data_IF_229998846908
#
_entry.id   IF_229998846908
#
_cell.length_a   1.000
_cell.length_b   1.000
_cell.length_c   1.000
_cell.angle_alpha   90.00
_cell.angle_beta   90.00
_cell.angle_gamma   90.00
#
_symmetry.space_group_name_H-M   'P 1'
#
loop_
_entity.id
_entity.type
_entity.pdbx_description
1 polymer ?
#
# COMPACT_ATOMS: atom_id res chain seq x y z
N UNK A 1 18.72 1.65 -28.51
CA UNK A 1 17.86 2.15 -27.42
C UNK A 1 18.75 2.04 -26.43
N UNK A 2 18.91 2.91 -25.71
CA UNK A 2 19.92 2.39 -24.55
C UNK A 2 19.33 2.09 -22.78
N UNK A 3 19.10 1.27 -22.76
CA UNK A 3 18.62 0.64 -21.40
C UNK A 3 18.14 1.92 -20.71
N UNK A 4 16.91 2.42 -19.83
CA UNK A 4 16.76 3.32 -18.76
C UNK A 4 16.29 2.06 -17.74
N UNK A 5 16.92 3.07 -16.64
CA UNK A 5 17.00 2.14 -15.18
C UNK A 5 16.47 3.10 -14.41
N UNK A 6 15.65 2.50 -13.32
CA UNK A 6 14.85 3.23 -11.90
C UNK A 6 15.48 3.01 -11.00
N UNK A 7 16.20 3.13 -9.75
CA UNK A 7 15.77 2.74 -8.41
C UNK A 7 15.09 3.61 -7.41
N UNK A 8 14.65 2.66 -6.53
CA UNK A 8 13.65 3.74 -5.81
C UNK A 8 13.86 3.23 -4.11
N UNK A 9 14.28 4.54 -3.32
CA UNK A 9 14.49 4.12 -2.07
C UNK A 9 13.43 5.08 -1.21
N UNK A 10 12.84 3.89 0.13
CA UNK A 10 12.14 4.09 0.69
C UNK A 10 11.98 4.37 2.47
N UNK A 11 11.72 5.17 2.91
CA UNK A 11 11.63 5.11 4.32
C UNK A 11 10.46 5.67 4.81
N UNK A 12 10.10 4.79 5.66
CA UNK A 12 8.40 5.17 6.73
C UNK A 12 8.86 5.11 7.70
N UNK A 13 7.85 5.97 8.80
CA UNK A 13 7.79 6.24 10.11
C UNK A 13 6.45 5.77 10.67
N UNK A 14 5.82 4.64 11.24
CA UNK A 14 4.82 4.42 11.40
C UNK A 14 4.78 5.06 13.21
N UNK A 15 3.57 5.87 13.93
CA UNK A 15 3.40 6.38 15.06
C UNK A 15 2.11 6.33 16.08
N UNK A 16 1.66 6.95 16.52
CA UNK A 16 0.36 7.16 17.44
C UNK A 16 -0.19 5.63 17.22
N UNK A 17 0.41 4.53 17.76
CA UNK A 17 -0.05 3.67 18.20
C UNK A 17 -0.91 4.04 19.44
N UNK A 18 -2.38 3.39 18.91
CA UNK A 18 -3.45 3.44 19.96
C UNK A 18 -4.12 1.92 19.68
N UNK A 19 -4.67 1.57 21.58
CA UNK A 19 -5.52 0.28 21.56
C UNK A 19 -6.92 0.95 21.05
N UNK A 20 -7.49 -0.06 19.82
CA UNK A 20 -8.89 -0.32 19.43
C UNK A 20 -9.24 -1.65 18.98
N UNK A 21 -10.31 -1.65 19.64
CA UNK A 21 -10.86 -3.08 20.11
C UNK A 21 -9.74 -4.23 20.94
N UNK A 22 -8.77 -4.08 21.52
CA UNK A 22 -7.81 -4.54 22.15
C UNK A 22 -6.75 -5.10 21.27
N UNK A 23 -6.65 -4.47 19.91
CA UNK A 23 -5.07 -4.65 18.88
C UNK A 23 -4.81 -3.08 18.95
N UNK A 24 -3.70 -2.80 18.82
CA UNK A 24 -2.83 -2.00 19.04
C UNK A 24 -2.86 -1.61 17.23
N UNK A 25 -3.27 -0.22 16.95
CA UNK A 25 -3.12 0.15 15.31
C UNK A 25 -2.50 1.35 15.55
N UNK A 26 -1.79 2.31 14.22
CA UNK A 26 -0.95 3.36 14.12
C UNK A 26 -2.18 3.95 13.89
N UNK A 27 -2.44 5.34 14.05
CA UNK A 27 -3.07 6.69 13.71
C UNK A 27 -2.28 7.06 12.73
N UNK A 28 -1.01 7.55 12.69
CA UNK A 28 -0.55 8.38 11.84
C UNK A 28 1.17 8.34 11.22
N UNK A 29 1.36 8.40 10.31
CA UNK A 29 2.77 8.01 9.55
C UNK A 29 3.33 8.92 8.66
N UNK A 30 4.28 8.91 8.41
CA UNK A 30 5.15 9.59 7.42
C UNK A 30 6.39 8.50 6.69
N UNK A 31 6.04 9.07 5.35
CA UNK A 31 7.08 8.11 4.36
C UNK A 31 7.79 9.08 3.46
N UNK A 32 9.20 9.39 3.16
CA UNK A 32 9.82 9.67 2.32
C UNK A 32 10.18 8.75 1.17
N UNK A 33 10.38 9.09 -0.05
CA UNK A 33 10.96 7.90 -1.13
C UNK A 33 11.62 9.27 -2.06
N UNK A 34 12.64 8.49 -2.12
CA UNK A 34 13.51 8.96 -3.52
C UNK A 34 13.23 8.00 -4.96
N UNK A 35 12.77 9.05 -6.08
CA UNK A 35 12.88 7.58 -7.14
C UNK A 35 13.96 8.42 -8.39
N UNK A 36 14.88 7.14 -8.61
CA UNK A 36 16.05 8.02 -9.30
C UNK A 36 16.12 6.88 -10.56
N UNK A 37 15.96 7.92 -11.66
CA UNK A 37 16.29 7.70 -13.13
C UNK A 37 17.82 7.55 -13.51
N UNK A 38 18.16 6.60 -14.28
CA UNK A 38 19.42 6.51 -14.77
C UNK A 38 19.26 5.51 -16.10
N UNK A 39 20.25 5.82 -17.25
CA UNK A 39 20.91 5.15 -18.00
C UNK A 39 20.17 6.05 -19.21
N UNK A 40 19.73 5.41 -20.54
CA UNK A 40 19.70 6.51 -21.51
C UNK A 40 21.08 7.45 -21.95
N UNK A 41 21.60 7.48 -22.96
CA UNK A 41 23.01 8.30 -23.14
C UNK A 41 23.04 9.50 -21.93
N UNK A 42 24.34 9.99 -22.11
CA UNK A 42 24.73 10.62 -20.82
C UNK A 42 24.55 12.31 -21.05
N UNK A 43 23.47 12.46 -22.53
CA UNK A 43 23.07 13.86 -22.06
C UNK A 43 21.44 13.85 -21.47
N UNK A 44 20.78 13.01 -21.04
CA UNK A 44 19.52 13.69 -20.23
C UNK A 44 20.27 13.29 -18.92
N UNK A 45 21.25 12.86 -18.41
CA UNK A 45 21.95 12.93 -16.87
C UNK A 45 20.67 12.14 -15.72
N UNK A 46 21.08 12.01 -14.33
CA UNK A 46 20.43 11.41 -13.35
C UNK A 46 19.64 12.26 -13.12
N UNK A 47 18.36 11.99 -13.08
CA UNK A 47 17.11 12.53 -12.54
C UNK A 47 16.73 11.81 -11.01
N UNK A 48 16.07 12.67 -10.40
CA UNK A 48 15.80 12.69 -8.94
C UNK A 48 14.15 13.01 -8.55
N UNK A 49 13.65 12.55 -9.09
CA UNK A 49 12.44 12.87 -7.86
C UNK A 49 12.19 12.40 -6.21
N UNK A 50 11.82 13.36 -5.52
CA UNK A 50 11.21 13.08 -3.82
C UNK A 50 10.38 13.01 -3.47
N UNK A 51 10.04 12.56 -2.62
CA UNK A 51 8.52 12.73 -2.55
C UNK A 51 8.38 12.05 -0.80
N UNK A 52 7.30 13.23 -0.35
CA UNK A 52 6.88 12.69 0.95
C UNK A 52 5.58 12.80 1.15
N UNK A 53 5.07 11.63 2.10
CA UNK A 53 3.60 11.62 2.75
C UNK A 53 3.54 11.26 4.42
N UNK A 54 2.50 12.75 4.64
CA UNK A 54 2.33 11.87 6.02
C UNK A 54 0.58 12.14 6.03
N UNK A 55 0.46 10.78 6.96
CA UNK A 55 -1.12 10.20 6.75
C UNK A 55 -1.22 10.59 7.89
N UNK A 56 -2.47 10.83 8.20
CA UNK A 56 -3.60 10.18 10.05
C UNK A 56 -4.76 9.91 9.54
N UNK A 57 -5.14 8.46 10.30
CA UNK A 57 -6.31 7.91 10.83
C UNK A 57 -7.42 8.89 11.79
N UNK A 58 -8.21 9.08 11.53
CA UNK A 58 -9.18 9.87 12.41
C UNK A 58 -10.05 8.47 13.35
N UNK A 59 -10.48 8.10 12.42
CA UNK A 59 -11.84 7.13 12.63
C UNK A 59 -11.49 5.58 12.13
N UNK A 60 -11.37 4.31 13.37
CA UNK A 60 -11.58 3.44 13.00
C UNK A 60 -12.56 2.34 13.46
N UNK A 61 -13.32 1.70 12.75
CA UNK A 61 -13.76 0.22 13.21
C UNK A 61 -13.89 -0.80 12.53
N UNK A 62 -14.03 -1.80 13.31
CA UNK A 62 -14.14 -3.30 12.65
C UNK A 62 -15.45 -3.57 12.55
N UNK A 63 -15.61 -4.82 11.84
CA UNK A 63 -17.16 -5.52 11.89
C UNK A 63 -18.18 -4.06 11.05
N UNK A 64 -18.20 -2.92 10.41
CA UNK A 64 -18.70 -2.31 9.91
C UNK A 64 -20.17 -2.48 9.75
N UNK A 65 -21.40 -2.26 9.95
CA UNK A 65 -22.60 -3.18 9.96
C UNK A 65 -23.32 -2.83 8.39
N UNK A 66 -23.26 -3.23 7.60
CA UNK A 66 -23.88 -2.90 6.41
C UNK A 66 -22.93 -2.82 5.10
N UNK A 67 -21.52 -2.95 5.18
CA UNK A 67 -20.43 -2.79 4.75
C UNK A 67 -20.45 -4.56 4.17
N UNK A 68 -20.28 -5.14 2.94
CA UNK A 68 -20.17 -6.22 2.05
C UNK A 68 -19.32 -6.09 1.19
N UNK A 69 -19.02 -7.46 0.64
CA UNK A 69 -17.79 -7.71 -0.25
C UNK A 69 -18.00 -7.09 -1.41
N UNK A 70 -19.92 -6.86 -2.11
CA UNK A 70 -20.48 -5.85 -2.75
C UNK A 70 -20.13 -4.67 -3.16
N UNK A 71 -19.45 -4.21 -1.86
CA UNK A 71 -19.59 -2.71 -1.78
C UNK A 71 -17.83 -2.69 -2.53
N UNK A 72 -17.17 -3.25 -2.32
CA UNK A 72 -15.60 -3.41 -3.51
C UNK A 72 -15.39 -3.79 -4.51
N UNK A 73 -15.14 -2.60 -5.30
CA UNK A 73 -14.65 -2.83 -6.87
C UNK A 73 -13.30 -3.47 -7.01
N UNK A 74 -13.39 -4.83 -7.66
CA UNK A 74 -11.52 -4.75 -8.06
C UNK A 74 -10.98 -3.99 -8.96
N UNK A 75 -9.58 -4.13 -8.52
CA UNK A 75 -8.89 -3.37 -9.98
C UNK A 75 -9.17 -3.75 -10.89
N UNK A 76 -9.49 -2.70 -12.37
CA UNK A 76 -9.95 -3.10 -13.05
C UNK A 76 -9.18 -4.10 -14.21
N UNK A 77 -7.97 -4.45 -13.64
CA UNK A 77 -6.76 -5.12 -14.52
C UNK A 77 -7.05 -6.52 -13.85
N UNK A 78 -8.39 -6.93 -12.91
CA UNK A 78 -8.33 -8.34 -12.44
C UNK A 78 -9.69 -9.07 -13.20
N UNK A 79 -10.42 -8.45 -14.17
CA UNK A 79 -11.57 -9.38 -14.42
C UNK A 79 -10.96 -10.43 -15.01
N UNK A 80 -11.23 -11.59 -14.15
CA UNK A 80 -11.58 -13.10 -14.46
C UNK A 80 -10.26 -14.12 -15.26
N UNK A 81 -9.54 -14.25 -14.38
CA UNK A 81 -8.51 -15.50 -15.34
C UNK A 81 -8.31 -16.90 -13.60
N UNK A 82 -9.09 -16.14 -12.71
CA UNK A 82 -9.66 -17.55 -11.19
C UNK A 82 -10.87 -18.15 -11.13
N UNK A 83 -10.83 -19.31 -11.51
CA UNK A 83 -12.11 -20.16 -11.05
C UNK A 83 -12.60 -19.85 -9.61
N UNK A 84 -13.88 -19.45 -8.98
CA UNK A 84 -13.85 -18.60 -8.22
C UNK A 84 -14.03 -19.69 -6.84
N UNK A 85 -12.63 -19.70 -6.15
CA UNK A 85 -12.04 -20.34 -5.20
C UNK A 85 -12.45 -18.96 -3.68
N UNK A 86 -13.56 -19.57 -3.70
CA UNK A 86 -14.50 -19.45 -2.18
C UNK A 86 -13.64 -19.63 -1.30
N UNK A 87 -12.37 -18.43 -0.99
CA UNK A 87 -11.51 -18.71 0.30
C UNK A 87 -12.39 -18.13 1.45
N UNK A 88 -12.52 -19.61 1.78
CA UNK A 88 -13.69 -19.17 3.55
C UNK A 88 -12.34 -18.44 4.67
N UNK A 89 -12.29 -17.13 4.52
CA UNK A 89 -11.51 -16.53 5.54
C UNK A 89 -11.68 -16.31 6.89
N UNK A 90 -13.39 -17.46 6.89
CA UNK A 90 -13.35 -17.36 8.63
C UNK A 90 -12.70 -19.11 9.18
N UNK A 91 -11.86 -19.76 8.19
CA UNK A 91 -11.27 -20.82 9.22
C UNK A 91 -10.55 -20.09 10.45
N UNK A 92 -10.45 -20.94 11.27
CA UNK A 92 -9.62 -21.15 12.43
C UNK A 92 -8.07 -21.07 12.30
N UNK A 93 -7.42 -20.02 12.09
CA UNK A 93 -5.76 -20.50 11.73
C UNK A 93 -5.12 -20.35 13.58
N UNK A 94 -5.58 -21.98 13.99
CA UNK A 94 -5.01 -22.36 15.18
C UNK A 94 -5.25 -23.80 15.28
N UNK A 95 -4.50 -24.29 15.40
CA UNK A 95 -3.90 -26.11 16.76
C UNK A 95 -2.46 -25.61 17.06
#
# INVERSE_FOLDING_TARGET
MYPTYWETIMATKIEDYRAVEGVMIAHAGQSSVIITRFGDNLKAGLTMTRMEESWTIDDIAFNVSGLSMDCFIPPKELEKQHPDEKLDWRLPLHQ
#
